data_IF_461709913714
#
_entry.id   IF_461709913714
#
_cell.length_a   1.000
_cell.length_b   1.000
_cell.length_c   1.000
_cell.angle_alpha   90.00
_cell.angle_beta   90.00
_cell.angle_gamma   90.00
#
_symmetry.space_group_name_H-M   'P 1'
#
loop_
_entity.id
_entity.type
_entity.pdbx_description
1 polymer ?
#
# COMPACT_ATOMS: atom_id res chain seq x y z
N UNK A 1 -20.57 5.83 -1.17
CA UNK A 1 -19.90 4.72 0.13
C UNK A 1 -18.95 5.39 0.28
N UNK A 2 -18.28 5.50 1.47
CA UNK A 2 -16.92 5.40 2.19
C UNK A 2 -16.14 4.93 1.92
N UNK A 3 -15.30 4.73 0.84
CA UNK A 3 -13.62 4.37 0.35
C UNK A 3 -13.21 3.75 1.62
N UNK A 4 -12.38 2.74 1.49
CA UNK A 4 -11.74 2.12 2.41
C UNK A 4 -10.14 2.70 2.17
N UNK A 5 -9.23 2.93 2.85
CA UNK A 5 -7.91 3.41 2.49
C UNK A 5 -6.93 1.91 3.07
N UNK A 6 -6.22 1.52 2.67
CA UNK A 6 -5.36 0.17 2.79
C UNK A 6 -4.03 0.96 3.23
N UNK A 7 -3.02 0.79 3.61
CA UNK A 7 -1.52 0.53 3.96
C UNK A 7 -1.15 -0.46 3.52
N UNK A 8 -0.54 -0.99 2.88
CA UNK A 8 0.23 -3.00 2.53
C UNK A 8 1.33 -2.19 2.29
N UNK A 9 2.29 -2.52 3.46
CA UNK A 9 3.70 -3.36 3.69
C UNK A 9 4.44 -4.13 2.76
N UNK A 10 5.24 -4.39 2.26
CA UNK A 10 5.80 -5.36 1.52
C UNK A 10 5.06 -5.70 0.61
N UNK A 11 4.98 -4.86 -0.17
CA UNK A 11 3.52 -4.88 -1.50
C UNK A 11 4.33 -5.47 -2.25
N UNK A 12 5.60 -5.72 -2.96
CA UNK A 12 6.35 -6.76 -3.03
C UNK A 12 6.87 -7.83 -3.23
N UNK A 13 6.14 -8.21 -1.89
CA UNK A 13 7.11 -9.33 -1.20
C UNK A 13 5.38 -10.33 -2.08
N UNK A 14 5.51 -12.18 -2.04
CA UNK A 14 4.73 -13.15 -2.27
C UNK A 14 3.57 -12.63 -2.11
N UNK A 15 3.15 -12.76 -0.45
CA UNK A 15 2.23 -11.96 -0.22
C UNK A 15 1.73 -10.99 -0.25
N UNK A 16 2.53 -10.02 -0.09
CA UNK A 16 1.42 -8.26 0.18
C UNK A 16 1.43 -7.96 -1.76
N UNK A 17 2.22 -8.91 -2.77
CA UNK A 17 1.68 -9.01 -4.17
C UNK A 17 0.33 -9.49 -3.98
N UNK A 18 0.25 -10.42 -3.92
CA UNK A 18 -0.64 -11.64 -3.97
C UNK A 18 -2.30 -10.65 -3.33
N UNK A 19 -2.24 -10.00 -2.53
CA UNK A 19 -3.05 -9.07 -1.82
C UNK A 19 -3.40 -7.91 -2.49
N UNK A 20 -2.24 -6.78 -2.93
CA UNK A 20 -2.29 -6.02 -3.44
C UNK A 20 -3.22 -6.00 -4.39
N UNK A 21 -3.00 -7.46 -5.50
CA UNK A 21 -3.62 -7.38 -6.88
C UNK A 21 -4.79 -7.68 -6.33
N UNK A 22 -4.89 -8.47 -5.20
CA UNK A 22 -7.16 -9.14 -4.77
C UNK A 22 -7.59 -7.80 -4.52
N UNK A 23 -6.62 -6.54 -3.30
CA UNK A 23 -7.83 -5.16 -3.44
C UNK A 23 -7.84 -4.28 -4.83
N UNK A 24 -6.55 -4.36 -5.49
CA UNK A 24 -6.81 -3.38 -6.48
C UNK A 24 -7.82 -4.08 -7.50
N UNK A 25 -8.33 -5.79 -7.88
CA UNK A 25 -9.14 -6.24 -8.69
C UNK A 25 -10.82 -6.32 -8.42
N UNK A 26 -10.96 -6.12 -7.00
CA UNK A 26 -12.15 -6.42 -6.09
C UNK A 26 -13.24 -5.40 -6.83
N UNK A 27 -14.27 -6.16 -7.24
CA UNK A 27 -15.58 -5.90 -7.34
C UNK A 27 -16.72 -5.62 -6.65
N UNK A 28 -16.38 -5.88 -5.66
CA UNK A 28 -17.09 -5.54 -4.75
C UNK A 28 -17.43 -4.16 -3.59
N UNK A 29 -16.30 -3.86 -3.71
CA UNK A 29 -15.75 -2.60 -3.00
C UNK A 29 -14.89 -2.09 -3.53
N UNK A 30 -14.29 -0.86 -3.69
CA UNK A 30 -13.30 -0.09 -4.00
C UNK A 30 -12.28 0.38 -3.02
N UNK A 31 -11.29 0.12 -3.24
CA UNK A 31 -10.07 0.67 -2.14
C UNK A 31 -9.10 1.44 -2.64
N UNK A 32 -9.00 2.50 -1.73
CA UNK A 32 -7.54 3.22 -2.23
C UNK A 32 -6.45 2.71 -1.26
N UNK A 33 -5.43 2.00 -2.23
CA UNK A 33 -4.22 1.42 -1.50
C UNK A 33 -2.66 2.26 -1.51
N UNK A 34 -2.40 2.44 -0.73
CA UNK A 34 -1.02 2.72 -0.19
C UNK A 34 0.01 1.39 -0.54
N UNK A 35 0.36 1.53 -1.02
CA UNK A 35 1.81 0.19 -1.18
C UNK A 35 3.11 0.64 -0.90
N UNK A 36 3.45 0.38 0.36
CA UNK A 36 4.99 0.54 0.71
C UNK A 36 5.61 -0.38 -0.15
N UNK A 37 7.04 0.10 -0.34
CA UNK A 37 8.35 -0.60 -0.81
C UNK A 37 9.10 -0.36 -0.15
N UNK A 38 10.45 -1.28 -0.58
CA UNK A 38 11.83 -0.97 -0.62
C UNK A 38 12.31 0.73 -1.20
N UNK A 39 13.01 1.39 -0.56
CA UNK A 39 14.22 2.44 -1.21
C UNK A 39 13.99 1.95 -2.85
N UNK A 40 14.34 2.50 -3.32
CA UNK A 40 14.53 2.19 -5.03
C UNK A 40 14.10 1.52 -5.48
N UNK A 41 13.49 0.63 -5.29
CA UNK A 41 12.22 -0.34 -5.74
C UNK A 41 11.50 0.34 -6.85
N UNK A 42 11.05 -0.39 -7.51
CA UNK A 42 10.19 0.00 -8.48
C UNK A 42 8.58 -1.07 -8.11
N UNK A 43 7.30 -0.54 -7.56
CA UNK A 43 6.41 -0.95 -7.30
C UNK A 43 6.09 -2.27 -8.39
N UNK A 44 6.10 -3.57 -8.08
CA UNK A 44 5.81 -4.73 -8.58
C UNK A 44 4.01 -5.24 -9.03
N UNK A 45 3.53 -4.46 -10.28
CA UNK A 45 2.21 -4.33 -10.28
C UNK A 45 2.03 -4.34 -11.97
N UNK A 46 0.67 -5.61 -12.27
CA UNK A 46 0.67 -5.41 -13.54
C UNK A 46 -1.06 -5.30 -13.52
N UNK A 47 -1.56 -4.02 -14.39
CA UNK A 47 -2.96 -3.73 -13.82
C UNK A 47 -3.38 -2.61 -14.06
N UNK A 48 -4.28 -1.65 -13.51
CA UNK A 48 -5.31 -0.49 -13.53
C UNK A 48 -4.46 -0.17 -11.81
N UNK A 49 -3.74 0.55 -11.85
CA UNK A 49 -3.11 1.60 -11.30
C UNK A 49 -3.58 2.76 -10.63
N UNK A 50 -4.54 2.95 -10.80
CA UNK A 50 -4.73 4.58 -10.55
C UNK A 50 -5.38 4.75 -9.28
N UNK A 51 -6.16 2.98 -8.57
CA UNK A 51 -6.23 3.46 -7.25
C UNK A 51 -4.72 3.04 -6.00
N UNK A 52 -3.94 3.06 -6.82
CA UNK A 52 -2.74 2.48 -6.29
C UNK A 52 -1.60 3.86 -5.74
N UNK A 53 -1.14 3.60 -4.60
CA UNK A 53 -0.20 5.29 -4.68
C UNK A 53 0.72 4.59 -3.40
N UNK A 54 1.84 4.40 -4.43
CA UNK A 54 3.51 3.71 -4.32
C UNK A 54 4.22 4.88 -3.05
N UNK A 55 4.79 4.38 -2.09
CA UNK A 55 5.63 5.00 -1.55
C UNK A 55 6.55 4.15 -0.89
N UNK A 56 8.67 4.91 -0.79
CA UNK A 56 9.39 3.96 -0.70
C UNK A 56 9.68 4.63 0.38
N UNK A 57 9.51 4.54 1.52
CA UNK A 57 10.31 4.89 2.92
C UNK A 57 11.40 4.30 3.82
N UNK A 58 12.58 4.08 3.75
CA UNK A 58 13.57 3.39 4.44
C UNK A 58 12.42 3.18 6.09
N UNK A 59 12.11 1.85 6.37
CA UNK A 59 11.79 1.85 7.05
C UNK A 59 12.63 1.46 8.50
N UNK A 60 13.76 1.16 8.17
CA UNK A 60 15.10 0.94 8.94
C UNK A 60 15.04 2.67 9.95
N UNK A 61 15.23 3.56 9.18
CA UNK A 61 15.69 4.68 9.76
C UNK A 61 14.23 5.57 9.53
N UNK A 62 13.32 5.13 8.97
CA UNK A 62 12.12 6.45 9.07
C UNK A 62 11.91 6.95 10.50
N UNK A 63 11.73 8.50 10.66
CA UNK A 63 11.09 8.67 11.95
C UNK A 63 9.69 8.42 12.08
N UNK A 64 9.25 8.53 13.71
CA UNK A 64 7.64 8.11 13.92
C UNK A 64 6.65 9.94 13.09
N UNK A 65 8.02 11.08 13.38
CA UNK A 65 7.44 12.09 12.55
C UNK A 65 7.20 11.93 10.78
N UNK A 66 7.98 11.09 10.29
CA UNK A 66 7.75 11.19 9.27
C UNK A 66 7.11 10.04 8.26
N UNK A 67 6.67 8.89 9.35
CA UNK A 67 5.96 7.94 9.11
C UNK A 67 4.43 8.27 9.36
N UNK A 68 3.76 8.69 10.46
CA UNK A 68 2.67 9.23 10.76
C UNK A 68 1.75 9.64 9.74
N UNK A 69 2.06 11.15 8.59
CA UNK A 69 1.71 12.00 7.50
C UNK A 69 1.06 10.59 6.78
N UNK A 70 2.46 9.58 6.63
CA UNK A 70 1.98 8.80 5.32
C UNK A 70 0.47 7.97 5.34
N UNK A 71 0.38 7.73 6.72
CA UNK A 71 -0.41 6.82 7.28
C UNK A 71 -1.89 7.36 7.91
N UNK A 72 -1.66 8.70 7.74
CA UNK A 72 -3.21 9.67 7.84
C UNK A 72 -4.37 9.48 7.08
N UNK A 73 -5.78 9.04 7.70
CA UNK A 73 -6.71 8.73 7.44
C UNK A 73 -6.67 7.08 6.60
N UNK A 74 -5.75 6.10 6.80
CA UNK A 74 -5.56 4.70 6.51
C UNK A 74 -6.74 3.81 7.68
N UNK A 75 -7.58 3.39 7.48
CA UNK A 75 -8.65 2.39 8.02
C UNK A 75 -8.08 1.02 8.51
N UNK A 76 -6.67 0.49 7.48
CA UNK A 76 -6.79 -1.07 7.83
C UNK A 76 -4.95 -0.91 7.24
N UNK A 77 -4.41 -1.32 8.12
CA UNK A 77 -3.39 -1.90 7.53
C UNK A 77 -2.67 -3.39 7.79
N UNK A 78 -2.00 -3.81 7.00
CA UNK A 78 -1.39 -5.07 6.80
C UNK A 78 0.31 -4.81 6.66
N UNK A 79 0.72 -5.62 6.99
CA UNK A 79 2.38 -5.52 7.88
C UNK A 79 2.34 -7.19 7.28
N UNK A 80 4.02 -7.34 6.75
CA UNK A 80 4.48 -8.62 6.61
C UNK A 80 5.99 -8.47 6.01
#
# INVERSE_FOLDING_TARGET
>A
MTQTTVALFGANGNIGNAILHALASCQEREFKIIAFVRPNASLRYRGDARAIVSLSPDLATVSVHDLSPMLLGVDVVFIR
#
